data_IF_577226245857
#
_entry.id   IF_577226245857
#
_cell.length_a   1.000
_cell.length_b   1.000
_cell.length_c   1.000
_cell.angle_alpha   90.00
_cell.angle_beta   90.00
_cell.angle_gamma   90.00
#
_symmetry.space_group_name_H-M   'P 1'
#
loop_
_entity.id
_entity.type
_entity.pdbx_description
1 polymer ?
#
# COMPACT_ATOMS: atom_id res chain seq x y z
N UNK A 1 5.16 12.72 30.05
CA UNK A 1 4.06 13.33 28.82
C UNK A 1 3.34 12.77 28.07
N UNK A 2 1.58 13.69 28.41
CA UNK A 2 0.81 12.60 27.22
C UNK A 2 0.90 13.29 25.69
N UNK A 3 1.22 11.84 24.81
CA UNK A 3 1.44 12.52 23.28
C UNK A 3 0.79 13.20 23.24
N UNK A 4 0.16 14.37 22.29
CA UNK A 4 -1.18 15.24 21.77
C UNK A 4 -1.33 14.29 20.72
N UNK A 5 -2.59 14.05 20.84
CA UNK A 5 -3.70 13.35 19.91
C UNK A 5 -3.47 14.21 18.24
N UNK A 6 -2.84 13.09 17.46
CA UNK A 6 -2.48 13.51 15.92
C UNK A 6 -3.59 13.14 15.44
N UNK A 7 -4.31 14.48 15.28
CA UNK A 7 -5.52 14.57 14.07
C UNK A 7 -5.42 13.76 12.81
N UNK A 8 -4.54 13.74 12.20
CA UNK A 8 -3.87 13.38 10.91
C UNK A 8 -3.30 11.89 10.84
N UNK A 9 -3.61 10.82 10.34
CA UNK A 9 -2.71 9.57 9.78
C UNK A 9 -1.76 9.96 9.66
N UNK A 10 -0.37 9.30 10.60
CA UNK A 10 1.07 9.06 10.00
C UNK A 10 1.40 8.76 8.93
N UNK A 11 0.62 7.89 8.32
CA UNK A 11 1.36 7.17 6.85
C UNK A 11 0.83 8.81 6.42
N UNK A 12 -0.50 9.21 5.97
CA UNK A 12 -0.60 10.42 4.86
C UNK A 12 -0.05 12.03 4.89
N UNK A 13 0.80 11.88 6.62
CA UNK A 13 1.62 12.83 6.91
C UNK A 13 2.67 12.62 6.51
N UNK A 14 3.57 11.18 6.34
CA UNK A 14 4.70 11.13 5.84
C UNK A 14 4.89 10.63 4.50
N UNK A 15 3.92 10.15 3.87
CA UNK A 15 3.41 10.69 2.21
C UNK A 15 3.49 12.10 1.53
N UNK A 16 2.82 13.05 2.47
CA UNK A 16 3.05 14.51 2.43
C UNK A 16 4.60 15.08 2.35
N UNK A 17 5.17 14.69 3.23
CA UNK A 17 6.95 15.12 3.57
C UNK A 17 7.29 14.22 2.75
N UNK A 18 7.38 13.26 1.96
CA UNK A 18 8.04 12.66 1.07
C UNK A 18 8.15 13.08 -0.33
N UNK A 19 6.35 12.83 -1.07
CA UNK A 19 6.54 13.81 -1.91
C UNK A 19 6.95 15.95 -1.48
N UNK A 20 6.81 16.30 -0.39
CA UNK A 20 7.66 17.53 -0.24
C UNK A 20 9.01 17.57 -0.47
N UNK A 21 9.84 16.18 0.06
CA UNK A 21 11.20 16.28 -0.20
C UNK A 21 11.75 16.10 -1.28
N UNK A 22 10.52 15.11 -1.82
CA UNK A 22 11.72 14.95 -3.57
C UNK A 22 11.12 15.87 -4.05
N UNK A 23 10.01 16.98 -4.34
CA UNK A 23 9.78 17.74 -4.76
C UNK A 23 11.36 19.16 -4.60
N UNK A 24 11.89 19.14 -3.26
CA UNK A 24 11.99 20.09 -2.83
C UNK A 24 14.02 19.83 -3.50
N UNK A 25 14.23 18.44 -3.38
CA UNK A 25 15.05 17.99 -4.13
C UNK A 25 15.27 18.29 -6.01
N UNK A 26 14.72 18.32 -6.82
CA UNK A 26 14.14 19.23 -7.99
C UNK A 26 14.19 20.35 -7.91
N UNK A 27 14.10 20.99 -7.21
CA UNK A 27 13.57 22.41 -7.10
C UNK A 27 15.01 22.82 -7.34
N UNK A 28 15.83 22.71 -5.58
CA UNK A 28 17.21 22.84 -5.59
C UNK A 28 18.04 22.77 -6.76
N UNK A 29 18.11 21.78 -7.35
CA UNK A 29 18.80 21.08 -8.51
C UNK A 29 18.38 22.04 -9.19
N UNK A 30 17.13 22.87 -10.11
CA UNK A 30 16.94 23.64 -10.84
C UNK A 30 17.44 25.35 -10.89
N UNK A 31 17.34 25.50 -9.59
CA UNK A 31 18.30 26.93 -8.75
C UNK A 31 19.55 26.50 -8.94
N UNK A 32 20.47 25.88 -8.41
CA UNK A 32 21.62 25.40 -8.80
C UNK A 32 22.50 24.61 -10.09
N UNK A 33 21.49 25.07 -10.94
CA UNK A 33 22.16 24.26 -12.40
C UNK A 33 23.75 24.43 -12.56
N UNK A 34 25.03 24.98 -11.59
CA UNK A 34 26.13 24.96 -12.66
C UNK A 34 27.01 24.19 -11.50
N UNK A 35 26.23 23.77 -10.84
CA UNK A 35 26.46 23.03 -9.31
C UNK A 35 27.16 21.16 -9.98
N UNK A 36 28.26 20.76 -9.84
CA UNK A 36 28.79 19.52 -10.41
C UNK A 36 28.00 18.57 -9.02
N UNK A 37 27.88 19.26 -7.66
CA UNK A 37 27.28 18.10 -6.76
C UNK A 37 25.97 18.30 -6.62
N UNK A 38 25.06 17.47 -6.16
CA UNK A 38 23.89 17.66 -6.01
C UNK A 38 23.78 18.41 -4.61
N UNK A 39 22.83 19.23 -4.98
CA UNK A 39 23.14 20.27 -3.00
C UNK A 39 22.23 19.06 -1.88
N UNK A 40 22.57 19.10 -0.77
CA UNK A 40 21.45 18.44 -0.34
C UNK A 40 20.32 19.33 0.39
N UNK A 41 19.33 18.51 0.31
CA UNK A 41 17.99 18.57 0.86
C UNK A 41 17.94 19.00 2.56
N UNK A 42 17.24 20.11 2.75
CA UNK A 42 17.57 20.86 4.19
C UNK A 42 16.03 20.88 4.86
N UNK A 43 15.78 20.53 6.16
CA UNK A 43 14.29 21.09 6.50
C UNK A 43 13.52 22.35 5.85
N UNK A 44 14.18 23.51 5.84
CA UNK A 44 13.83 24.92 5.33
C UNK A 44 13.38 24.57 3.53
N UNK A 45 14.44 23.84 2.82
CA UNK A 45 13.75 23.39 1.26
C UNK A 45 12.05 22.70 1.30
N UNK A 46 12.38 21.85 2.14
CA UNK A 46 11.11 21.29 2.32
C UNK A 46 9.92 22.28 3.28
N UNK A 47 10.26 22.68 4.00
CA UNK A 47 9.34 23.76 4.61
C UNK A 47 8.63 25.20 3.21
N UNK A 48 9.99 25.10 2.92
CA UNK A 48 9.50 26.23 1.78
C UNK A 48 8.72 25.68 0.17
N UNK A 49 9.12 24.90 0.13
CA UNK A 49 7.80 23.94 -0.78
C UNK A 49 6.51 23.66 -0.09
N UNK A 50 6.35 23.25 0.87
CA UNK A 50 4.48 23.48 1.89
C UNK A 50 4.24 24.42 2.11
N UNK A 51 4.92 25.30 2.29
CA UNK A 51 4.29 26.77 2.56
C UNK A 51 4.04 27.49 0.74
N UNK A 52 5.22 27.19 0.03
CA UNK A 52 4.52 27.30 -1.02
C UNK A 52 2.66 26.93 -1.87
N UNK A 53 2.90 25.81 -1.39
CA UNK A 53 1.56 25.00 -1.84
C UNK A 53 0.98 25.08 -0.67
N UNK A 54 0.81 25.63 1.08
CA UNK A 54 -0.51 26.19 1.68
C UNK A 54 -0.55 27.53 1.11
N UNK A 55 0.03 28.36 0.66
CA UNK A 55 -0.27 29.97 -0.14
C UNK A 55 -1.01 29.54 -1.28
N UNK A 56 -1.02 28.78 -2.47
CA UNK A 56 -1.87 28.54 -3.43
C UNK A 56 -3.38 27.91 -3.52
N UNK A 57 -3.72 27.53 -2.25
CA UNK A 57 -4.86 26.92 -1.44
C UNK A 57 -5.35 25.96 -1.83
N UNK A 58 -6.58 25.46 -1.37
CA UNK A 58 -6.73 23.92 -1.59
C UNK A 58 -8.01 23.75 -2.28
N UNK A 59 -7.34 22.86 -3.24
CA UNK A 59 -8.50 23.18 -4.49
C UNK A 59 -9.25 21.27 -3.96
N UNK A 60 -10.11 21.51 -3.83
CA UNK A 60 -11.37 20.34 -3.58
C UNK A 60 -11.62 19.49 -5.08
N UNK A 61 -11.54 18.40 -5.04
CA UNK A 61 -11.57 17.35 -6.31
C UNK A 61 -13.64 16.97 -6.12
N UNK A 62 -14.19 16.67 -7.21
CA UNK A 62 -14.91 15.96 -7.24
C UNK A 62 -15.82 14.95 -6.21
N UNK A 63 -15.21 14.28 -5.38
CA UNK A 63 -14.87 13.01 -4.59
C UNK A 63 -14.32 13.26 -3.45
N UNK A 64 -14.72 14.42 -2.90
CA UNK A 64 -14.09 15.47 -1.50
C UNK A 64 -12.93 15.16 -1.07
N UNK A 65 -12.12 14.65 -1.69
CA UNK A 65 -11.02 14.68 -1.79
C UNK A 65 -9.98 16.06 -2.20
N UNK A 66 -9.15 16.83 -1.32
CA UNK A 66 -8.68 18.19 -1.47
C UNK A 66 -7.36 17.42 -1.85
N UNK A 67 -6.49 18.35 -2.27
CA UNK A 67 -4.39 18.10 -2.32
C UNK A 67 -4.36 19.40 -2.88
N UNK A 68 -3.17 19.96 -1.85
CA UNK A 68 -2.79 21.03 -2.35
C UNK A 68 -1.85 20.85 -3.52
N UNK A 69 -1.63 21.44 -4.20
CA UNK A 69 -0.66 21.97 -5.70
C UNK A 69 0.06 23.07 -5.39
N UNK A 70 1.41 22.68 -5.78
CA UNK A 70 2.29 23.19 -5.83
C UNK A 70 2.70 23.17 -7.68
N UNK A 71 2.64 24.36 -8.25
CA UNK A 71 2.97 24.19 -9.66
C UNK A 71 4.46 25.21 -9.54
N UNK A 72 5.34 24.95 -9.81
CA UNK A 72 6.86 25.88 -10.52
C UNK A 72 6.43 25.32 -11.68
N UNK A 73 7.19 26.28 -12.86
CA UNK A 73 7.60 25.74 -14.17
C UNK A 73 7.80 24.48 -14.80
N UNK A 74 8.46 23.68 -13.86
CA UNK A 74 8.97 22.49 -13.75
C UNK A 74 8.63 21.05 -13.17
N UNK A 75 7.97 21.89 -11.57
CA UNK A 75 7.82 20.76 -10.80
C UNK A 75 6.62 21.07 -10.07
N UNK A 76 5.51 20.40 -9.97
CA UNK A 76 4.39 20.06 -9.31
C UNK A 76 4.04 19.15 -8.36
N UNK A 77 3.61 19.26 -7.02
CA UNK A 77 3.19 18.28 -6.12
C UNK A 77 1.85 18.27 -5.62
N UNK A 78 1.54 16.92 -5.80
CA UNK A 78 -0.13 17.05 -5.02
C UNK A 78 0.22 15.82 -3.61
N UNK A 79 -0.18 16.37 -2.44
CA UNK A 79 -0.19 15.54 -0.92
C UNK A 79 -1.86 15.56 -0.67
N UNK A 80 -2.09 14.53 0.05
CA UNK A 80 -3.35 14.07 0.51
C UNK A 80 -4.12 15.02 1.54
N UNK A 81 -5.27 15.33 1.24
CA UNK A 81 -6.09 16.09 1.58
C UNK A 81 -6.24 16.60 3.49
N UNK A 82 -6.27 15.08 3.76
CA UNK A 82 -6.06 15.39 5.46
C UNK A 82 -4.50 15.56 5.69
N UNK A 83 -3.79 15.20 4.90
CA UNK A 83 -2.33 15.99 5.55
C UNK A 83 -2.37 17.34 4.67
N UNK A 84 -3.25 17.90 4.44
CA UNK A 84 -3.09 19.51 3.88
C UNK A 84 -3.68 20.15 4.97
N UNK A 85 -4.79 19.47 5.42
CA UNK A 85 -5.88 20.28 6.20
C UNK A 85 -5.14 20.28 7.90
N UNK A 86 -3.95 18.96 8.23
CA UNK A 86 -3.11 19.36 9.54
C UNK A 86 -1.93 20.38 9.11
N UNK A 87 -1.33 20.33 7.82
CA UNK A 87 -0.10 21.08 7.67
C UNK A 87 -0.83 22.42 7.44
N UNK A 88 -1.78 22.82 7.50
CA UNK A 88 -2.32 24.35 7.12
C UNK A 88 -1.97 25.03 8.20
N UNK A 89 -1.61 24.86 9.47
CA UNK A 89 -1.47 25.24 11.32
C UNK A 89 0.27 24.73 11.07
N UNK A 90 0.76 25.88 11.25
CA UNK A 90 2.57 25.57 10.81
C UNK A 90 2.89 25.04 12.77
N UNK A 91 2.08 25.24 13.70
CA UNK A 91 2.79 24.70 14.76
C UNK A 91 2.71 23.54 14.48
N UNK A 92 1.81 22.60 13.95
CA UNK A 92 1.55 21.03 13.52
C UNK A 92 2.60 20.62 13.53
N UNK A 93 3.49 21.58 12.70
CA UNK A 93 4.75 20.78 11.96
C UNK A 93 5.57 20.05 13.07
N UNK A 94 5.96 21.34 13.99
CA UNK A 94 6.53 20.95 14.95
C UNK A 94 6.83 19.37 15.70
N UNK A 95 5.19 18.81 15.36
CA UNK A 95 4.81 17.46 15.85
C UNK A 95 5.19 16.59 15.40
N UNK A 96 6.26 16.63 14.29
CA UNK A 96 5.99 15.56 12.94
C UNK A 96 7.47 15.76 12.54
N UNK A 97 8.19 16.16 13.00
CA UNK A 97 9.69 16.74 12.47
C UNK A 97 10.29 15.86 11.96
N UNK A 98 10.55 14.12 13.10
CA UNK A 98 10.71 13.11 12.39
C UNK A 98 10.24 12.49 11.03
N UNK A 99 8.89 12.89 10.72
CA UNK A 99 8.42 12.18 9.40
C UNK A 99 9.23 12.97 8.77
N UNK A 100 9.40 14.73 8.48
CA UNK A 100 9.91 14.96 7.80
C UNK A 100 11.44 14.83 7.72
N UNK A 101 12.10 14.66 8.53
CA UNK A 101 13.44 14.44 9.16
C UNK A 101 13.96 12.96 8.22
N UNK A 102 12.95 12.46 8.17
CA UNK A 102 13.09 11.23 7.85
C UNK A 102 13.01 10.79 6.19
N UNK A 103 11.75 11.73 5.18
CA UNK A 103 11.70 12.00 3.72
C UNK A 103 13.26 12.57 3.74
N UNK A 104 13.82 13.71 4.87
CA UNK A 104 14.90 14.05 3.75
C UNK A 104 16.36 13.00 3.42
N UNK A 105 16.39 12.33 4.47
CA UNK A 105 17.27 11.47 4.80
C UNK A 105 17.29 10.26 3.56
N UNK A 106 15.80 10.22 3.65
CA UNK A 106 15.97 9.31 2.64
C UNK A 106 16.16 10.18 0.90
N UNK A 107 15.15 10.74 1.20
CA UNK A 107 15.91 11.63 -0.56
C UNK A 107 16.93 11.96 -1.02
N UNK A 108 17.82 12.14 0.68
CA UNK A 108 19.31 12.45 -0.05
C UNK A 108 20.44 11.54 0.09
N UNK A 109 19.57 10.67 0.41
CA UNK A 109 20.69 8.98 0.28
C UNK A 109 20.12 8.13 -1.00
N UNK A 110 18.94 8.49 -1.44
CA UNK A 110 18.19 7.68 -2.75
C UNK A 110 18.96 7.41 -3.71
N UNK A 111 19.90 6.80 -4.29
CA UNK A 111 20.25 6.91 -5.95
C UNK A 111 19.65 6.88 -6.96
N UNK A 112 18.39 6.51 -6.95
CA UNK A 112 17.71 6.59 -7.75
C UNK A 112 17.13 7.80 -8.15
N UNK A 113 16.75 8.69 -7.17
CA UNK A 113 16.48 10.19 -7.18
C UNK A 113 17.50 11.17 -7.33
N UNK A 114 18.72 10.98 -6.56
CA UNK A 114 19.60 11.62 -6.78
C UNK A 114 20.11 11.51 -8.30
N UNK A 115 19.87 9.86 -9.24
CA UNK A 115 20.06 9.98 -10.67
C UNK A 115 19.08 10.84 -11.27
N UNK A 116 18.30 10.78 -11.27
CA UNK A 116 16.71 11.19 -12.08
C UNK A 116 17.25 12.51 -11.87
N UNK A 117 17.18 13.27 -10.44
CA UNK A 117 18.38 14.91 -10.55
C UNK A 117 19.53 15.32 -10.95
N UNK A 118 20.12 14.50 -11.52
CA UNK A 118 21.75 14.58 -12.35
C UNK A 118 21.09 14.92 -14.18
N UNK A 119 20.14 13.50 -14.12
CA UNK A 119 19.40 13.40 -15.76
C UNK A 119 19.02 14.43 -16.75
N UNK A 120 18.15 15.48 -15.46
CA UNK A 120 17.53 16.44 -16.15
C UNK A 120 18.56 17.34 -17.24
N UNK A 121 17.64 18.14 -17.92
CA UNK A 121 18.25 18.61 -19.15
C UNK A 121 18.72 20.04 -18.65
N UNK A 122 18.02 20.36 -17.25
CA UNK A 122 17.77 21.69 -16.67
C UNK A 122 17.32 22.80 -17.79
N UNK A 123 16.53 22.67 -18.56
CA UNK A 123 15.87 23.62 -19.36
C UNK A 123 14.26 23.04 -18.74
N UNK A 124 14.43 24.51 -18.27
CA UNK A 124 12.80 24.66 -17.43
C UNK A 124 11.47 24.81 -18.46
N UNK A 125 11.46 24.82 -19.71
CA UNK A 125 10.76 24.66 -20.42
C UNK A 125 11.10 23.16 -21.54
N UNK A 126 11.46 22.14 -21.09
CA UNK A 126 11.88 20.89 -21.40
C UNK A 126 12.07 19.75 -20.29
N UNK A 127 11.69 19.99 -19.33
CA UNK A 127 11.66 19.05 -18.08
C UNK A 127 10.18 19.30 -17.48
N UNK A 128 9.78 18.23 -17.09
CA UNK A 128 7.94 18.43 -16.91
C UNK A 128 8.35 17.18 -15.26
N UNK A 129 8.54 17.56 -13.58
CA UNK A 129 8.57 16.69 -12.89
C UNK A 129 7.17 17.10 -12.00
N UNK A 130 6.27 15.93 -11.80
CA UNK A 130 5.65 15.64 -11.08
C UNK A 130 5.74 14.92 -9.81
N UNK A 131 5.06 15.17 -9.11
CA UNK A 131 5.07 14.50 -7.66
C UNK A 131 3.82 14.26 -7.06
N UNK A 132 3.31 12.78 -7.26
CA UNK A 132 2.06 12.95 -6.85
C UNK A 132 1.56 12.07 -5.53
N UNK A 133 1.27 12.18 -4.58
CA UNK A 133 0.93 11.32 -3.06
C UNK A 133 -0.75 11.55 -3.33
N UNK A 134 -1.11 10.28 -3.60
CA UNK A 134 -2.78 10.05 -3.72
C UNK A 134 -3.25 9.42 -2.26
N UNK A 135 -2.53 9.06 -1.28
CA UNK A 135 -2.82 8.56 -0.49
C UNK A 135 -3.38 7.12 -0.65
N UNK A 136 -4.82 7.34 0.20
CA UNK A 136 -5.86 6.34 0.19
C UNK A 136 -6.96 6.31 -0.97
N UNK A 137 -6.62 7.27 -1.82
CA UNK A 137 -7.48 7.58 -2.74
C UNK A 137 -7.42 6.44 -3.84
N UNK A 138 -6.19 6.17 -4.46
CA UNK A 138 -6.19 5.02 -5.42
C UNK A 138 -5.66 4.09 -4.95
N UNK A 139 -6.46 3.22 -4.34
CA UNK A 139 -6.33 2.00 -3.59
C UNK A 139 -6.75 0.88 -4.96
N UNK A 140 -7.00 1.40 -6.05
CA UNK A 140 -7.82 0.62 -6.98
C UNK A 140 -7.01 -0.11 -8.43
N UNK A 141 -5.76 0.66 -8.59
CA UNK A 141 -4.80 1.19 -9.30
C UNK A 141 -3.06 0.93 -9.66
N UNK A 142 -2.57 1.35 -8.37
CA UNK A 142 -1.33 1.17 -8.33
C UNK A 142 -1.06 0.71 -6.85
N UNK A 143 0.33 -0.01 -6.56
CA UNK A 143 0.94 0.16 -5.13
C UNK A 143 1.77 1.23 -4.30
N UNK A 144 1.37 2.01 -5.47
CA UNK A 144 2.10 3.48 -4.87
C UNK A 144 1.53 4.52 -4.13
N UNK A 145 2.00 4.63 -2.88
CA UNK A 145 1.81 6.20 -2.42
C UNK A 145 2.36 6.95 -2.67
N UNK A 146 3.12 6.73 -3.22
CA UNK A 146 4.23 8.67 -3.99
C UNK A 146 3.97 7.84 -5.48
N UNK A 147 4.28 8.75 -6.54
CA UNK A 147 4.29 8.53 -7.88
C UNK A 147 4.90 10.09 -7.96
N UNK A 148 6.74 9.59 -8.79
CA UNK A 148 7.31 10.49 -9.48
C UNK A 148 7.12 10.07 -11.02
N UNK A 149 6.95 11.27 -11.65
CA UNK A 149 6.74 11.68 -12.91
C UNK A 149 7.65 12.21 -13.78
N UNK A 150 8.55 12.15 -14.32
CA UNK A 150 9.67 13.32 -15.18
C UNK A 150 9.89 12.67 -16.66
N UNK A 151 9.24 14.13 -17.27
CA UNK A 151 9.25 14.38 -18.40
C UNK A 151 10.39 15.42 -19.09
N UNK A 152 11.46 14.83 -19.50
CA UNK A 152 12.80 15.38 -20.06
C UNK A 152 12.42 15.57 -21.73
N UNK A 153 13.07 17.02 -22.83
CA UNK A 153 12.20 17.07 -24.09
C UNK A 153 12.83 15.89 -25.02
N UNK A 154 13.35 14.78 -25.18
CA UNK A 154 13.56 13.87 -25.86
C UNK A 154 13.70 12.54 -25.17
N UNK A 155 12.61 12.79 -24.23
CA UNK A 155 12.60 11.13 -23.54
C UNK A 155 10.95 11.07 -23.10
N UNK A 156 10.87 9.53 -22.79
CA UNK A 156 9.73 8.90 -22.65
C UNK A 156 9.30 9.29 -20.94
N UNK A 157 8.18 9.68 -20.64
CA UNK A 157 7.84 9.39 -18.98
C UNK A 157 8.81 8.63 -17.96
N UNK A 158 9.93 9.01 -17.45
CA UNK A 158 9.97 8.23 -16.29
C UNK A 158 9.32 8.07 -15.22
N UNK A 159 8.39 7.00 -14.86
CA UNK A 159 7.84 6.83 -13.42
C UNK A 159 8.74 6.13 -12.87
N UNK A 160 8.74 6.62 -11.59
CA UNK A 160 8.77 5.73 -10.15
C UNK A 160 7.79 5.45 -9.25
N UNK A 161 7.45 4.79 -8.64
CA UNK A 161 6.43 4.50 -7.58
C UNK A 161 7.16 4.19 -6.45
N UNK A 162 6.64 5.10 -5.11
CA UNK A 162 6.81 4.49 -3.87
C UNK A 162 5.79 4.24 -3.20
N UNK A 163 6.39 2.92 -2.64
CA UNK A 163 5.48 2.52 -1.33
C UNK A 163 5.59 2.61 -0.27
N UNK A 164 5.23 3.28 0.17
CA UNK A 164 5.65 4.11 1.73
C UNK A 164 4.58 3.43 3.34
N UNK A 165 5.96 3.21 4.22
CA UNK A 165 5.35 2.29 5.56
C UNK A 165 5.95 3.35 6.71
N UNK A 166 5.29 3.90 7.42
CA UNK A 166 5.58 3.68 8.98
C UNK A 166 5.72 3.27 9.75
N UNK A 167 6.32 3.20 10.65
CA UNK A 167 6.57 2.02 11.92
C UNK A 167 5.03 1.73 12.51
N UNK A 168 5.27 0.11 12.79
CA UNK A 168 4.24 -0.31 13.06
C UNK A 168 3.27 -1.21 11.99
N UNK A 169 3.39 -1.05 11.23
CA UNK A 169 3.11 -1.37 9.55
C UNK A 169 3.44 -2.34 8.86
N UNK A 170 2.81 -3.79 8.76
CA UNK A 170 3.56 -5.05 8.26
C UNK A 170 3.25 -5.22 6.94
N UNK A 171 1.96 -4.60 6.76
CA UNK A 171 1.18 -4.94 5.13
C UNK A 171 2.03 -3.85 4.00
N UNK A 172 2.39 -4.31 3.09
CA UNK A 172 3.36 -3.89 2.11
C UNK A 172 1.76 -3.45 1.25
N UNK A 173 0.93 -4.28 0.49
CA UNK A 173 0.47 -4.00 -0.20
C UNK A 173 -0.54 -5.13 0.20
N UNK A 174 -1.93 -4.58 -0.26
CA UNK A 174 -3.23 -5.30 -0.18
C UNK A 174 -4.38 -5.22 -0.85
N UNK A 175 -4.73 -6.53 -1.55
CA UNK A 175 -6.38 -6.63 -2.29
C UNK A 175 -7.53 -6.92 -1.66
N UNK A 176 -8.23 -5.57 -0.75
CA UNK A 176 -9.10 -5.51 0.34
C UNK A 176 -10.32 -5.68 -0.15
N UNK A 177 -10.95 -6.16 0.47
CA UNK A 177 -12.85 -6.11 0.42
C UNK A 177 -13.42 -6.72 -0.86
N UNK A 178 -12.66 -8.17 -1.08
CA UNK A 178 -13.28 -8.62 -2.60
C UNK A 178 -14.10 -9.50 -2.03
N UNK A 179 -15.32 -9.61 -2.74
CA UNK A 179 -16.14 -10.51 -3.06
C UNK A 179 -16.03 -11.66 -3.01
N UNK A 180 -16.27 -12.71 -3.07
CA UNK A 180 -16.05 -14.03 -3.48
C UNK A 180 -15.53 -14.44 -4.42
N UNK A 181 -16.07 -14.36 -5.81
CA UNK A 181 -16.08 -14.60 -7.03
C UNK A 181 -15.05 -13.56 -7.70
N UNK A 182 -14.30 -12.34 -6.96
CA UNK A 182 -13.34 -11.85 -7.25
C UNK A 182 -11.93 -12.95 -6.70
N UNK A 183 -12.69 -13.14 -5.40
CA UNK A 183 -11.38 -13.78 -4.45
C UNK A 183 -11.27 -15.11 -5.30
N UNK A 184 -11.90 -15.90 -5.27
CA UNK A 184 -11.75 -17.22 -6.41
C UNK A 184 -11.30 -17.02 -8.43
N UNK A 185 -11.32 -15.81 -8.54
CA UNK A 185 -10.88 -15.64 -9.71
C UNK A 185 -9.11 -15.48 -9.48
N UNK A 186 -8.93 -14.17 -8.33
CA UNK A 186 -7.38 -14.13 -8.18
C UNK A 186 -6.83 -15.67 -7.58
N UNK A 187 -7.61 -16.45 -6.97
CA UNK A 187 -6.82 -18.03 -6.17
C UNK A 187 -6.69 -18.72 -8.18
N UNK A 188 -7.50 -18.53 -8.55
CA UNK A 188 -7.48 -19.54 -9.95
C UNK A 188 -6.28 -18.76 -10.86
N UNK A 189 -6.09 -17.10 -10.49
CA UNK A 189 -4.73 -16.55 -11.47
C UNK A 189 -3.35 -17.27 -11.01
N UNK A 190 -3.21 -17.44 -9.61
CA UNK A 190 -2.27 -17.91 -8.84
C UNK A 190 -2.39 -19.54 -8.79
N UNK A 191 -2.97 -20.32 -10.02
CA UNK A 191 -2.78 -21.16 -9.85
C UNK A 191 -3.93 -22.34 -9.01
N UNK A 192 -4.47 -21.66 -8.05
CA UNK A 192 -4.97 -22.51 -6.75
C UNK A 192 -6.62 -22.54 -7.26
N UNK A 193 -7.06 -24.34 -7.17
CA UNK A 193 -8.17 -24.43 -6.91
C UNK A 193 -8.90 -24.75 -5.79
N UNK A 194 -10.25 -24.09 -5.38
CA UNK A 194 -11.25 -24.88 -4.60
C UNK A 194 -12.67 -25.03 -4.88
N UNK A 195 -12.40 -25.59 -6.04
CA UNK A 195 -13.88 -26.19 -6.55
C UNK A 195 -14.70 -26.94 -6.05
N UNK A 196 -13.91 -28.17 -5.03
CA UNK A 196 -15.14 -28.80 -4.29
C UNK A 196 -15.65 -28.14 -2.98
N UNK A 197 -14.92 -27.04 -2.11
CA UNK A 197 -15.62 -26.22 -0.94
C UNK A 197 -15.89 -25.13 -1.66
N UNK A 198 -16.03 -24.65 -3.04
CA UNK A 198 -16.37 -23.58 -3.14
C UNK A 198 -18.33 -23.24 -3.43
N UNK A 199 -18.72 -24.45 -3.96
CA UNK A 199 -20.50 -24.53 -3.88
C UNK A 199 -20.70 -24.98 -2.61
N UNK A 200 -20.63 -25.51 -1.65
CA UNK A 200 -20.38 -25.44 -0.11
C UNK A 200 -20.78 -23.84 0.54
N UNK A 201 -19.63 -22.74 0.38
CA UNK A 201 -19.65 -21.59 0.25
C UNK A 201 -20.27 -20.82 -0.27
N UNK A 202 -20.57 -21.23 -1.77
CA UNK A 202 -21.68 -19.82 -1.98
C UNK A 202 -23.28 -20.16 -1.87
N UNK A 203 -23.25 -21.82 -1.74
CA UNK A 203 -24.50 -22.04 -1.03
C UNK A 203 -24.86 -21.64 0.56
N UNK A 204 -23.96 -21.25 1.20
CA UNK A 204 -23.87 -21.13 2.72
C UNK A 204 -24.29 -19.18 2.52
N UNK A 205 -23.49 -18.28 1.15
CA UNK A 205 -23.32 -17.12 0.92
C UNK A 205 -24.48 -16.48 0.32
N UNK A 206 -25.36 -17.65 0.03
CA UNK A 206 -26.84 -17.29 -0.73
C UNK A 206 -27.66 -17.42 1.06
N UNK A 207 -27.54 -18.14 1.40
CA UNK A 207 -28.24 -17.89 2.63
C UNK A 207 -28.16 -17.27 3.50
N UNK A 208 -26.88 -16.32 3.40
CA UNK A 208 -26.87 -15.63 4.66
C UNK A 208 -27.03 -14.36 3.59
N UNK A 209 -26.96 -13.95 2.11
CA UNK A 209 -27.98 -12.80 2.00
C UNK A 209 -29.13 -13.10 1.60
N UNK A 210 -29.83 -13.81 2.16
CA UNK A 210 -31.51 -13.89 2.55
C UNK A 210 -32.10 -13.30 3.91
N UNK A 211 -30.57 -13.69 4.68
CA UNK A 211 -31.19 -13.86 5.96
C UNK A 211 -31.46 -12.35 6.46
N UNK A 212 -31.87 -12.52 7.73
CA UNK A 212 -32.40 -11.14 8.43
C UNK A 212 -31.39 -10.16 8.64
N UNK A 213 -30.23 -11.47 9.27
CA UNK A 213 -28.95 -10.46 9.86
C UNK A 213 -28.82 -9.71 8.73
N UNK A 214 -28.10 -9.58 7.65
CA UNK A 214 -27.64 -9.37 6.45
C UNK A 214 -29.01 -8.38 5.93
N UNK A 215 -30.45 -8.55 5.45
CA UNK A 215 -30.84 -7.42 5.14
C UNK A 215 -31.61 -6.38 6.03
N UNK A 216 -31.14 -6.50 7.48
CA UNK A 216 -31.83 -5.59 8.57
C UNK A 216 -30.12 -4.67 8.45
N UNK A 217 -30.95 -3.12 8.39
CA UNK A 217 -30.34 -2.10 8.56
C UNK A 217 -30.18 -1.53 10.02
N UNK A 218 -29.05 -1.69 10.11
CA UNK A 218 -28.53 -1.22 11.47
C UNK A 218 -28.12 0.52 11.56
N UNK A 219 -28.50 1.03 13.04
CA UNK A 219 -28.18 2.22 12.92
C UNK A 219 -27.10 2.70 13.73
N UNK A 220 -26.46 1.51 13.84
CA UNK A 220 -24.99 1.93 14.89
C UNK A 220 -24.09 0.77 14.13
N UNK A 221 -22.68 1.27 14.39
CA UNK A 221 -21.70 -0.08 13.84
C UNK A 221 -21.71 -0.96 15.46
N UNK A 222 -21.85 -0.40 16.54
CA UNK A 222 -21.67 -1.28 17.34
C UNK A 222 -23.03 -2.15 17.49
N UNK A 223 -24.29 -1.93 17.07
CA UNK A 223 -25.62 -2.49 17.14
C UNK A 223 -25.18 -3.91 16.36
N UNK A 224 -24.63 -3.55 14.97
CA UNK A 224 -24.81 -4.47 14.11
C UNK A 224 -23.68 -5.63 14.24
N UNK A 225 -22.29 -5.45 15.29
CA UNK A 225 -20.96 -5.78 15.61
C UNK A 225 -22.12 -6.60 16.80
N UNK A 226 -22.44 -6.18 17.35
CA UNK A 226 -23.23 -7.00 19.06
C UNK A 226 -24.45 -8.33 17.93
N UNK A 227 -25.09 -8.04 16.97
CA UNK A 227 -25.79 -9.15 16.72
C UNK A 227 -25.34 -10.24 16.39
N UNK A 228 -24.46 -10.30 15.84
CA UNK A 228 -23.50 -11.65 15.54
C UNK A 228 -23.74 -12.33 14.53
N UNK A 229 -23.61 -11.99 13.36
CA UNK A 229 -23.89 -13.37 12.70
C UNK A 229 -23.28 -13.54 10.95
N UNK A 230 -22.50 -14.76 11.02
CA UNK A 230 -22.05 -15.24 10.50
C UNK A 230 -21.14 -16.54 10.57
N UNK A 231 -21.27 -17.26 12.02
CA UNK A 231 -20.32 -18.03 12.23
C UNK A 231 -20.84 -19.51 11.30
N UNK A 232 -21.52 -20.10 10.80
CA UNK A 232 -21.98 -20.24 9.96
C UNK A 232 -21.30 -19.84 9.00
N UNK A 233 -21.36 -18.76 8.39
CA UNK A 233 -20.72 -18.46 7.48
C UNK A 233 -18.98 -18.72 7.21
N UNK A 234 -18.45 -18.47 8.43
CA UNK A 234 -17.05 -18.06 8.46
C UNK A 234 -16.25 -19.88 8.58
N UNK A 235 -17.07 -21.04 9.34
CA UNK A 235 -17.25 -22.01 9.41
C UNK A 235 -17.31 -22.52 7.41
N UNK A 236 -18.00 -22.22 6.89
CA UNK A 236 -18.01 -22.73 5.69
C UNK A 236 -16.80 -22.02 4.58
N UNK A 237 -16.45 -20.84 4.95
CA UNK A 237 -14.97 -19.91 4.13
C UNK A 237 -14.20 -20.80 5.21
N UNK A 238 -13.79 -21.74 6.22
CA UNK A 238 -13.38 -21.97 6.68
C UNK A 238 -12.36 -23.39 5.54
N UNK A 239 -13.61 -24.06 5.27
CA UNK A 239 -13.38 -25.29 4.36
C UNK A 239 -13.07 -24.64 3.10
N UNK A 240 -12.84 -23.33 1.97
CA UNK A 240 -12.53 -22.89 1.16
C UNK A 240 -10.95 -22.70 1.57
N UNK A 241 -10.57 -22.02 2.33
CA UNK A 241 -9.66 -21.79 3.05
C UNK A 241 -8.24 -22.66 3.54
N UNK A 242 -8.91 -24.01 3.67
CA UNK A 242 -8.13 -25.53 4.05
C UNK A 242 -7.91 -26.10 2.74
N UNK A 243 -8.38 -25.63 1.94
CA UNK A 243 -8.69 -26.67 0.69
C UNK A 243 -7.63 -25.27 -0.36
N UNK A 244 -7.10 -23.94 -0.25
CA UNK A 244 -7.05 -23.18 -0.97
C UNK A 244 -4.98 -23.38 -0.17
N UNK A 245 -5.37 -23.72 1.26
CA UNK A 245 -3.95 -23.80 2.06
C UNK A 245 -3.18 -25.34 1.40
N UNK A 246 -3.85 -26.27 1.45
CA UNK A 246 -3.14 -27.57 0.96
C UNK A 246 -2.75 -27.62 -0.47
N UNK A 247 -3.70 -27.11 -1.02
CA UNK A 247 -3.32 -26.73 -2.62
C UNK A 247 -1.98 -25.29 -3.19
N UNK A 248 -2.30 -24.82 -2.21
CA UNK A 248 -1.20 -23.31 -1.91
C UNK A 248 0.23 -23.76 -2.00
N UNK A 249 0.40 -24.67 -0.50
CA UNK A 249 1.31 -25.34 -0.08
C UNK A 249 2.10 -26.68 -0.86
N UNK A 250 1.34 -27.14 -1.62
CA UNK A 250 1.90 -28.28 -2.33
C UNK A 250 2.24 -27.55 -4.06
N UNK A 251 1.59 -26.44 -4.53
CA UNK A 251 2.04 -25.76 -5.64
C UNK A 251 3.06 -25.07 -5.46
N UNK A 252 3.49 -24.40 -4.17
CA UNK A 252 4.49 -23.29 -3.83
C UNK A 252 6.00 -24.66 -3.96
N UNK A 253 5.48 -25.70 -3.46
CA UNK A 253 6.82 -26.91 -3.05
C UNK A 253 7.02 -27.63 -4.34
N UNK A 254 6.39 -27.51 -5.29
CA UNK A 254 6.64 -28.54 -6.33
C UNK A 254 8.19 -27.57 -6.84
N UNK A 255 8.06 -27.24 -7.92
CA UNK A 255 9.37 -26.84 -8.31
C UNK A 255 9.63 -25.37 -8.53
N UNK A 256 10.56 -25.16 -9.19
CA UNK A 256 10.60 -22.85 -9.33
C UNK A 256 9.52 -23.21 -10.40
N UNK A 257 9.36 -24.06 -11.52
CA UNK A 257 9.07 -23.58 -12.58
C UNK A 257 7.53 -23.83 -12.35
N UNK A 258 6.52 -24.16 -11.50
CA UNK A 258 5.08 -24.40 -11.22
C UNK A 258 4.65 -23.47 -11.55
N UNK A 259 3.33 -23.46 -12.32
CA UNK A 259 2.46 -22.50 -12.61
C UNK A 259 1.92 -21.59 -11.25
N UNK A 260 1.80 -22.20 -9.94
CA UNK A 260 1.37 -21.72 -8.87
C UNK A 260 2.21 -20.79 -8.23
N UNK A 261 3.83 -21.44 -8.32
CA UNK A 261 4.81 -20.26 -7.93
C UNK A 261 5.06 -19.42 -8.71
N UNK A 262 5.06 -19.21 -9.80
CA UNK A 262 5.47 -18.00 -10.91
C UNK A 262 4.04 -17.00 -10.17
N UNK A 263 3.06 -17.76 -10.31
CA UNK A 263 1.87 -16.63 -10.32
C UNK A 263 1.79 -15.91 -9.19
N UNK A 264 2.53 -16.56 -8.04
CA UNK A 264 2.15 -16.63 -6.72
C UNK A 264 3.58 -15.28 -6.39
N UNK A 265 4.69 -15.11 -7.15
CA UNK A 265 6.07 -14.45 -7.42
C UNK A 265 5.33 -13.09 -7.96
N UNK A 266 4.56 -13.38 -9.39
CA UNK A 266 3.64 -12.09 -10.18
C UNK A 266 3.10 -11.29 -9.11
N UNK A 267 2.30 -12.19 -8.29
CA UNK A 267 1.30 -11.64 -7.37
C UNK A 267 1.89 -10.52 -6.40
N UNK A 268 3.02 -11.17 -6.09
CA UNK A 268 3.80 -10.60 -4.49
C UNK A 268 4.49 -9.08 -5.48
N UNK A 269 5.19 -9.29 -6.57
CA UNK A 269 5.97 -8.72 -7.05
C UNK A 269 5.31 -7.39 -8.01
N UNK A 270 4.19 -7.43 -8.71
CA UNK A 270 3.74 -7.18 -9.53
C UNK A 270 1.84 -6.35 -8.92
N UNK A 271 1.50 -7.42 -8.60
CA UNK A 271 -0.06 -7.41 -7.61
C UNK A 271 -0.82 -7.65 -9.24
N UNK A 272 -2.01 -7.21 -8.58
CA UNK A 272 -3.45 -7.78 -9.53
C UNK A 272 -3.33 -7.12 -11.08
N UNK A 273 -2.32 -6.12 -11.26
CA UNK A 273 -2.16 -5.53 -12.30
C UNK A 273 -1.25 -4.39 -13.29
N UNK A 274 -0.15 -5.09 -12.87
CA UNK A 274 1.16 -4.45 -13.53
C UNK A 274 2.38 -4.44 -13.57
N UNK A 275 2.82 -4.94 -14.25
CA UNK A 275 4.23 -4.61 -14.08
C UNK A 275 4.91 -3.65 -14.33
N UNK A 276 5.16 -3.05 -13.34
CA UNK A 276 5.30 -1.34 -12.76
C UNK A 276 6.57 -1.72 -11.20
N UNK A 277 8.09 -1.29 -11.51
CA UNK A 277 9.06 -1.72 -10.30
C UNK A 277 8.52 -0.53 -9.12
N UNK A 278 8.34 -0.90 -7.90
CA UNK A 278 7.99 -0.15 -6.88
C UNK A 278 9.43 -0.42 -5.86
N UNK A 279 9.52 1.13 -5.37
CA UNK A 279 10.48 0.95 -3.91
C UNK A 279 9.82 1.17 -3.03
N UNK A 280 9.49 0.13 -2.33
CA UNK A 280 9.16 0.46 -0.87
C UNK A 280 9.77 1.15 -0.01
N UNK A 281 9.15 1.79 0.75
CA UNK A 281 10.26 3.07 2.09
C UNK A 281 9.56 2.74 3.13
N UNK A 282 10.04 2.18 4.05
CA UNK A 282 9.70 1.93 5.53
C UNK A 282 10.75 2.84 6.40
N UNK A 283 9.49 3.55 6.88
CA UNK A 283 10.27 4.95 7.97
C UNK A 283 10.44 4.11 9.80
N UNK A 284 11.94 3.77 9.93
CA UNK A 284 11.56 3.07 11.51
C UNK A 284 11.60 3.96 12.33
N UNK A 285 12.17 5.29 12.25
CA UNK A 285 12.76 6.39 13.15
C UNK A 285 13.50 7.93 12.10
N UNK A 286 13.57 8.71 12.69
CA UNK A 286 14.30 9.83 11.75
C UNK A 286 15.43 9.77 11.71
N UNK A 287 16.08 8.42 12.21
CA UNK A 287 17.56 8.04 11.57
C UNK A 287 17.47 6.95 10.73
N UNK A 288 16.33 6.15 10.66
CA UNK A 288 16.60 4.98 10.13
C UNK A 288 15.07 4.89 9.13
N UNK A 289 15.49 5.06 7.61
CA UNK A 289 14.71 4.68 6.85
C UNK A 289 15.15 3.53 5.63
N UNK A 290 14.57 2.48 5.97
CA UNK A 290 14.75 1.51 4.65
C UNK A 290 14.14 1.41 3.70
N UNK A 291 14.63 1.32 2.30
CA UNK A 291 14.48 0.78 1.30
C UNK A 291 14.57 -0.39 0.48
N UNK A 292 13.32 -0.83 -0.57
CA UNK A 292 13.81 -2.12 -1.15
C UNK A 292 13.29 -2.23 -2.27
N UNK A 293 13.43 -2.42 -3.14
CA UNK A 293 13.08 -2.28 -4.86
C UNK A 293 12.43 -3.87 -5.03
N UNK A 294 11.34 -3.62 -5.24
CA UNK A 294 10.61 -4.98 -5.93
C UNK A 294 10.15 -4.34 -7.68
N UNK A 295 11.17 -6.10 -8.16
CA UNK A 295 11.47 -6.05 -9.61
C UNK A 295 11.57 -7.30 -9.74
N UNK A 296 11.97 -7.66 -11.42
CA UNK A 296 11.91 -8.99 -11.68
C UNK A 296 13.20 -9.91 -11.09
N UNK A 297 14.45 -8.80 -10.69
CA UNK A 297 15.59 -9.66 -10.30
C UNK A 297 14.84 -10.35 -8.58
N UNK A 298 14.13 -9.23 -7.63
CA UNK A 298 13.68 -10.11 -6.34
C UNK A 298 12.23 -11.49 -7.06
N UNK A 299 11.27 -11.18 -8.03
CA UNK A 299 11.15 -12.40 -8.53
C UNK A 299 11.37 -13.58 -8.75
N UNK A 300 13.10 -13.07 -9.09
CA UNK A 300 14.11 -14.68 -9.42
C UNK A 300 13.92 -15.25 -8.25
N UNK A 301 14.21 -14.61 -7.14
CA UNK A 301 14.46 -14.68 -5.51
C UNK A 301 13.59 -15.69 -5.03
N UNK A 302 12.72 -14.94 -5.58
CA UNK A 302 11.26 -15.59 -4.63
C UNK A 302 10.66 -17.49 -5.66
N UNK A 303 11.02 -17.00 -6.76
CA UNK A 303 10.50 -18.41 -7.42
C UNK A 303 11.60 -19.47 -7.17
N UNK A 304 13.02 -19.00 -6.46
CA UNK A 304 14.10 -20.51 -6.05
C UNK A 304 13.54 -20.36 -4.47
N UNK A 305 12.56 -19.79 -3.67
CA UNK A 305 12.78 -20.17 -2.37
C UNK A 305 11.65 -20.90 -2.33
N UNK A 306 11.95 -21.61 -1.04
CA UNK A 306 10.70 -22.76 -0.37
C UNK A 306 9.72 -21.83 0.88
N UNK A 307 8.96 -22.75 0.62
CA UNK A 307 7.75 -21.72 1.57
C UNK A 307 6.99 -23.34 2.25
N UNK A 308 6.33 -22.54 3.32
CA UNK A 308 5.42 -23.25 4.42
C UNK A 308 4.20 -22.55 4.21
N UNK A 309 2.97 -23.25 4.28
CA UNK A 309 1.81 -21.93 4.73
C UNK A 309 1.13 -23.08 6.14
N UNK A 310 0.50 -21.97 7.05
CA UNK A 310 -0.31 -22.04 8.23
C UNK A 310 -2.09 -21.77 8.28
N UNK A 311 -2.73 -22.68 8.20
CA UNK A 311 -4.29 -21.98 8.38
C UNK A 311 -4.39 -21.90 10.12
N UNK A 312 -4.71 -20.61 10.37
CA UNK A 312 -5.23 -20.12 11.63
C UNK A 312 -6.36 -20.88 11.79
N UNK A 313 -6.19 -21.73 12.97
CA UNK A 313 -7.73 -22.60 13.34
C UNK A 313 -8.70 -21.68 14.53
N UNK A 314 -8.09 -20.78 14.62
CA UNK A 314 -9.24 -20.26 15.67
C UNK A 314 -9.46 -18.53 15.13
N UNK A 315 -10.51 -18.02 14.94
CA UNK A 315 -10.80 -16.55 14.50
C UNK A 315 -11.15 -16.57 13.52
N UNK A 316 -11.25 -15.39 12.45
CA UNK A 316 -11.16 -15.79 10.79
C UNK A 316 -11.02 -16.62 9.91
N UNK A 317 -11.02 -17.20 9.61
CA UNK A 317 -10.39 -18.37 8.42
C UNK A 317 -8.95 -17.33 7.97
N UNK A 318 -7.98 -18.01 7.91
CA UNK A 318 -6.34 -17.01 7.55
C UNK A 318 -5.42 -17.84 7.22
N UNK A 319 -4.88 -17.83 6.22
CA UNK A 319 -4.13 -18.66 5.81
C UNK A 319 -2.85 -17.76 5.45
N UNK A 320 -1.45 -18.07 6.70
CA UNK A 320 -0.38 -17.46 6.38
C UNK A 320 0.81 -18.27 5.29
N UNK A 321 1.51 -17.62 5.00
CA UNK A 321 2.57 -17.95 3.77
C UNK A 321 3.69 -17.79 4.68
N UNK A 322 4.76 -18.43 5.07
CA UNK A 322 6.20 -18.22 4.80
C UNK A 322 7.20 -19.11 4.21
N UNK A 323 8.82 -18.41 4.52
CA UNK A 323 9.78 -19.25 4.25
C UNK A 323 10.00 -20.02 4.51
N UNK A 324 10.11 -21.45 4.36
CA UNK A 324 11.22 -22.48 5.00
C UNK A 324 12.22 -22.80 4.43
N UNK A 325 13.10 -23.47 4.91
CA UNK A 325 14.29 -24.49 5.25
C UNK A 325 14.31 -25.33 4.10
N UNK A 326 15.31 -25.86 3.79
CA UNK A 326 15.16 -27.25 2.73
C UNK A 326 14.56 -28.27 2.77
N UNK A 327 13.98 -28.45 4.55
CA UNK A 327 13.41 -29.43 4.96
C UNK A 327 11.64 -28.98 5.12
N UNK A 328 11.26 -27.87 4.60
CA UNK A 328 9.97 -27.43 4.52
C UNK A 328 9.36 -26.83 5.58
N UNK A 329 10.32 -26.71 6.59
CA UNK A 329 10.12 -25.89 8.13
C UNK A 329 9.96 -24.47 8.30
N UNK A 330 9.28 -23.97 8.34
CA UNK A 330 9.14 -22.45 8.73
C UNK A 330 10.28 -22.05 9.63
N UNK A 331 10.36 -21.18 8.42
CA UNK A 331 11.87 -20.39 9.16
C UNK A 331 10.90 -19.14 10.50
N UNK A 332 11.95 -18.91 11.67
CA UNK A 332 11.25 -18.57 12.71
C UNK A 332 11.65 -16.70 12.14
N UNK A 333 10.95 -15.95 12.59
CA UNK A 333 11.05 -14.88 12.77
C UNK A 333 9.91 -13.75 11.60
N UNK A 334 9.40 -12.31 11.76
CA UNK A 334 8.61 -11.94 11.34
C UNK A 334 9.23 -11.48 9.87
N UNK A 335 9.82 -11.35 9.90
CA UNK A 335 11.17 -11.26 8.69
C UNK A 335 10.70 -12.06 7.42
N UNK A 336 10.25 -13.70 8.21
CA UNK A 336 9.97 -14.22 7.02
C UNK A 336 7.97 -15.13 6.62
N UNK A 337 7.50 -14.44 7.19
CA UNK A 337 5.98 -13.66 7.10
C UNK A 337 5.96 -12.73 5.54
N UNK A 338 5.49 -13.63 4.67
CA UNK A 338 5.20 -12.93 3.21
C UNK A 338 3.85 -12.28 3.08
N UNK A 339 2.84 -13.69 3.21
CA UNK A 339 1.46 -13.26 2.88
C UNK A 339 0.68 -13.62 4.00
N UNK A 340 -0.60 -13.28 4.32
CA UNK A 340 -1.81 -13.35 4.97
C UNK A 340 -2.86 -13.25 4.02
N UNK A 341 -3.50 -14.47 3.64
CA UNK A 341 -4.91 -14.38 3.07
C UNK A 341 -6.21 -14.44 4.41
N UNK A 342 -7.05 -13.74 3.96
CA UNK A 342 -7.77 -13.13 5.06
C UNK A 342 -9.29 -13.52 4.81
N UNK A 343 -10.27 -13.73 5.80
CA UNK A 343 -11.62 -13.55 5.16
C UNK A 343 -11.78 -12.59 6.82
N UNK A 344 -12.76 -11.76 6.64
CA UNK A 344 -13.35 -11.11 7.48
C UNK A 344 -14.75 -10.89 7.22
N UNK A 345 -15.61 -10.55 7.90
CA UNK A 345 -17.14 -10.41 7.70
C UNK A 345 -16.82 -8.70 8.56
N UNK A 346 -17.38 -7.92 7.20
CA UNK A 346 -17.54 -6.49 8.19
C UNK A 346 -18.45 -5.98 8.21
N UNK A 347 -18.73 -4.98 8.93
CA UNK A 347 -19.55 -3.85 8.96
C UNK A 347 -19.37 -2.66 8.47
N UNK A 348 -19.64 -2.49 7.30
CA UNK A 348 -19.82 -1.21 6.34
C UNK A 348 -20.96 -0.46 6.50
N UNK A 349 -20.66 1.03 6.58
CA UNK A 349 -21.77 1.56 6.14
C UNK A 349 -22.20 2.55 4.99
N UNK A 350 -23.70 2.53 4.44
CA UNK A 350 -23.67 3.41 3.20
C UNK A 350 -25.04 4.00 3.72
N UNK A 351 -24.88 5.14 3.10
CA UNK A 351 -25.78 6.59 2.93
C UNK A 351 -26.84 5.92 2.15
N UNK A 352 -28.19 5.75 2.00
CA UNK A 352 -29.09 5.94 1.09
C UNK A 352 -30.05 6.82 1.60
N UNK A 353 -30.83 7.75 1.04
CA UNK A 353 -31.57 8.95 1.02
C UNK A 353 -31.25 9.61 2.39
N UNK A 354 -29.54 9.95 2.61
CA UNK A 354 -29.33 10.77 3.70
C UNK A 354 -28.78 10.47 4.73
N UNK A 355 -29.65 8.95 5.38
CA UNK A 355 -29.13 8.20 6.53
C UNK A 355 -28.42 6.81 6.35
N UNK A 356 -27.62 7.56 7.16
CA UNK A 356 -26.37 6.33 7.62
C UNK A 356 -26.67 4.77 7.77
N UNK A 357 -27.05 3.59 7.34
CA UNK A 357 -27.05 2.63 7.73
C UNK A 357 -25.87 1.91 7.42
N UNK A 358 -25.61 0.52 8.59
CA UNK A 358 -24.83 -0.31 8.71
C UNK A 358 -25.30 -1.83 8.12
N UNK A 359 -24.53 -2.49 7.48
CA UNK A 359 -24.49 -3.87 7.18
C UNK A 359 -23.12 -4.49 7.19
N UNK A 360 -23.44 -6.10 7.29
CA UNK A 360 -22.47 -6.54 7.03
C UNK A 360 -22.03 -6.93 5.50
N UNK A 361 -21.11 -7.16 5.51
CA UNK A 361 -20.20 -7.64 4.19
C UNK A 361 -19.22 -8.85 4.06
N UNK A 362 -19.29 -9.91 3.78
CA UNK A 362 -18.34 -11.37 3.75
C UNK A 362 -17.36 -10.33 2.68
N UNK A 363 -16.08 -10.67 3.40
CA UNK A 363 -14.74 -10.22 2.65
C UNK A 363 -13.88 -11.00 2.85
N UNK A 364 -13.08 -10.88 1.27
CA UNK A 364 -11.79 -11.50 1.22
C UNK A 364 -10.63 -10.35 1.03
N UNK A 365 -9.40 -10.57 1.72
CA UNK A 365 -8.18 -10.03 1.66
C UNK A 365 -6.92 -10.73 1.43
N UNK A 366 -6.04 -10.57 0.21
CA UNK A 366 -4.52 -10.81 0.06
C UNK A 366 -3.78 -9.06 0.66
N UNK A 367 -2.81 -10.19 1.51
CA UNK A 367 -1.96 -9.10 2.49
C UNK A 367 -0.53 -9.61 2.14
N UNK A 368 0.08 -8.85 1.39
CA UNK A 368 1.71 -8.78 1.30
C UNK A 368 2.19 -8.62 2.49
N UNK A 369 3.48 -9.36 3.15
CA UNK A 369 3.61 -8.41 4.64
C UNK A 369 5.00 -8.40 4.19
N UNK A 370 5.70 -7.09 4.87
CA UNK A 370 7.19 -6.51 5.17
C UNK A 370 8.13 -7.43 5.73
N UNK A 371 7.90 -8.46 5.69
CA UNK A 371 8.96 -10.00 5.59
C UNK A 371 9.36 -10.03 4.50
N UNK A 372 8.91 -9.69 3.55
CA UNK A 372 9.51 -9.55 1.90
C UNK A 372 11.00 -8.30 1.84
N UNK A 373 11.13 -7.55 3.50
CA UNK A 373 12.49 -6.56 3.28
C UNK A 373 13.73 -7.31 3.28
N UNK A 374 13.84 -8.66 3.95
CA UNK A 374 15.10 -9.17 4.63
C UNK A 374 15.29 -10.76 3.45
N UNK A 375 14.75 -10.46 2.05
CA UNK A 375 15.29 -11.42 1.14
C UNK A 375 16.40 -10.88 0.20
#
# INVERSE_FOLDING_TARGET
MAKAKIDANRGDLFEAFFAAAVAARFVKRMEKKTERKLPLVEGKDVDKVLTEMMKRGYKKKVNDVGSAVMDTVSVSVSIPAKATAFLQKKENWKKVTDLRDGAIRFVNGNQKINMQSKDLSLNVKDDTIKVIAAGTEDQKGTKADVKVEIKSKDKKYKTTDYSLKVSGGEQFHQVSGLGFDKFINIFGEMGLSVKESEKIYEKKLTEFFDSEVYTKKYSSREDAEKTGGGDNLKESARVVYEQAQRTLEKGLNANFESDVKKKFADYIVFGLSRNVETELVKFESEKEVKSFVINEQFKEQLLQGRYTTELVKTGSPTVKIYRADDNGKKLAGKENFLIQIRYKLEVASSSSQGTKVYKFYPRHYLEAQSGMFSL
#
